data_IF_954174905404
#
_entry.id   IF_954174905404
#
_cell.length_a   1.000
_cell.length_b   1.000
_cell.length_c   1.000
_cell.angle_alpha   90.00
_cell.angle_beta   90.00
_cell.angle_gamma   90.00
#
_symmetry.space_group_name_H-M   'P 1'
#
loop_
_entity.id
_entity.type
_entity.pdbx_description
1 polymer ?
#
# COMPACT_ATOMS: atom_id res chain seq x y z
N UNK A 1 -0.10 22.21 8.67
CA UNK A 1 -0.45 20.58 8.62
C UNK A 1 -0.01 19.99 7.05
N UNK A 2 1.24 19.16 7.45
CA UNK A 2 1.69 18.39 6.02
C UNK A 2 0.85 17.72 5.73
N UNK A 3 0.21 17.64 4.62
CA UNK A 3 -0.40 16.95 3.78
C UNK A 3 0.85 15.24 3.40
N UNK A 4 1.18 14.88 4.02
CA UNK A 4 1.94 13.64 3.80
C UNK A 4 1.33 12.84 2.57
N UNK A 5 1.79 12.64 1.72
CA UNK A 5 0.67 11.92 0.45
C UNK A 5 0.57 10.96 1.25
N UNK A 6 -0.40 10.04 1.23
CA UNK A 6 -0.86 9.20 1.57
C UNK A 6 0.00 7.58 0.84
N UNK A 7 -0.02 7.73 -0.33
CA UNK A 7 0.70 7.15 -1.57
C UNK A 7 2.55 7.08 -1.01
N UNK A 8 2.82 8.47 -0.18
CA UNK A 8 4.75 8.45 -0.31
C UNK A 8 4.85 6.84 1.22
N UNK A 9 3.65 7.31 1.48
CA UNK A 9 3.94 6.63 3.26
C UNK A 9 3.77 4.70 3.27
N UNK A 10 2.91 5.13 1.96
CA UNK A 10 2.48 3.34 1.89
C UNK A 10 3.72 2.85 1.16
N UNK A 11 4.35 3.61 0.17
CA UNK A 11 5.46 3.31 -0.85
C UNK A 11 6.61 2.83 0.42
N UNK A 12 6.82 3.69 1.65
CA UNK A 12 7.80 3.42 2.30
C UNK A 12 7.50 2.51 3.19
N UNK A 13 6.29 1.91 3.49
CA UNK A 13 6.21 0.65 4.08
C UNK A 13 6.64 -0.52 3.46
N UNK A 14 5.77 -0.06 2.31
CA UNK A 14 6.10 -1.37 1.18
C UNK A 14 8.10 -1.89 0.95
N UNK A 15 8.56 -0.64 0.81
CA UNK A 15 9.98 -0.94 0.79
C UNK A 15 10.43 -1.49 2.07
N UNK A 16 9.80 -1.52 3.14
CA UNK A 16 10.80 -1.97 4.58
C UNK A 16 9.73 -3.10 4.53
N UNK A 17 9.08 -3.53 4.08
CA UNK A 17 8.04 -4.73 4.53
C UNK A 17 8.76 -6.17 5.25
N UNK A 18 10.17 -6.19 4.82
CA UNK A 18 10.97 -7.04 5.04
C UNK A 18 11.91 -6.87 6.27
N UNK A 19 11.74 -5.90 7.25
CA UNK A 19 12.02 -5.23 8.03
C UNK A 19 11.34 -5.15 9.15
N UNK A 20 9.81 -5.56 9.15
CA UNK A 20 8.95 -5.52 9.52
C UNK A 20 7.96 -6.76 9.97
N UNK A 21 8.71 -6.94 11.12
CA UNK A 21 7.65 -8.15 11.53
C UNK A 21 6.14 -8.49 11.64
N UNK A 22 5.89 -7.43 12.22
CA UNK A 22 4.29 -6.76 11.98
C UNK A 22 3.68 -5.30 12.37
N UNK A 23 2.97 -4.86 11.95
CA UNK A 23 2.60 -4.35 12.07
C UNK A 23 1.02 -3.63 11.75
N UNK A 24 0.27 -2.65 12.29
CA UNK A 24 -1.14 -2.37 11.67
C UNK A 24 -1.22 -0.70 11.48
N UNK A 25 -1.38 -0.49 10.63
CA UNK A 25 -1.55 1.02 10.28
C UNK A 25 -3.26 1.66 9.89
N UNK A 26 -3.91 2.43 10.51
CA UNK A 26 -5.10 2.87 9.93
C UNK A 26 -4.48 4.20 8.73
N UNK A 27 -4.70 4.57 8.01
CA UNK A 27 -4.36 5.93 7.08
C UNK A 27 -5.66 6.05 5.72
N UNK A 28 -4.99 7.39 5.46
CA UNK A 28 -5.74 7.43 3.77
C UNK A 28 -5.67 6.76 2.81
N UNK A 29 -6.96 6.51 1.71
CA UNK A 29 -6.94 5.47 0.77
C UNK A 29 -5.55 6.64 -0.18
N UNK A 30 -5.18 5.98 -0.48
CA UNK A 30 -4.32 7.04 -2.10
C UNK A 30 -5.29 6.75 -3.12
N UNK A 31 -5.56 5.32 -3.29
CA UNK A 31 -6.85 5.60 -4.63
C UNK A 31 -7.96 6.15 -4.83
N UNK A 32 -8.38 7.03 -3.55
CA UNK A 32 -9.82 7.72 -3.60
C UNK A 32 -9.50 8.59 -2.56
N UNK A 33 -10.26 10.27 -3.21
CA UNK A 33 -10.25 11.61 -2.41
C UNK A 33 -11.15 11.42 -1.69
N UNK A 34 -11.29 10.53 -0.85
CA UNK A 34 -11.91 10.82 0.53
C UNK A 34 -11.83 11.63 1.64
N UNK A 35 -12.49 12.17 2.45
CA UNK A 35 -12.65 13.07 3.70
C UNK A 35 -11.88 12.49 5.06
N UNK A 36 -12.19 11.32 4.80
CA UNK A 36 -11.71 10.06 5.69
C UNK A 36 -10.29 10.05 5.94
N UNK A 37 -9.59 10.56 6.87
CA UNK A 37 -7.79 10.84 7.23
C UNK A 37 -7.86 8.96 7.79
N UNK A 38 -8.67 8.00 7.70
CA UNK A 38 -8.47 6.79 8.42
C UNK A 38 -9.87 5.96 6.90
N UNK A 39 -9.14 5.56 5.80
CA UNK A 39 -9.91 4.83 5.03
C UNK A 39 -9.47 3.59 4.47
N UNK A 40 -8.15 3.14 4.98
CA UNK A 40 -7.07 2.20 4.52
C UNK A 40 -6.87 1.28 5.50
N UNK A 41 -6.72 0.31 5.87
CA UNK A 41 -5.95 -0.34 7.14
C UNK A 41 -5.00 -0.82 6.42
N UNK A 42 -3.54 -0.99 6.47
CA UNK A 42 -2.42 -1.82 6.45
C UNK A 42 -1.86 -3.05 7.31
N UNK A 43 -2.21 -4.04 7.39
CA UNK A 43 -1.93 -5.02 8.27
C UNK A 43 -0.88 -6.04 7.53
N UNK A 44 0.51 -5.61 7.95
CA UNK A 44 1.58 -6.12 7.97
C UNK A 44 2.08 -7.98 9.23
N UNK A 45 1.84 -8.82 8.48
CA UNK A 45 2.04 -9.85 9.35
C UNK A 45 2.97 -11.01 9.09
N UNK A 46 3.85 -11.37 9.51
CA UNK A 46 5.04 -12.60 9.19
C UNK A 46 4.92 -12.76 7.64
N UNK A 47 5.68 -11.58 7.26
CA UNK A 47 6.30 -10.79 5.91
C UNK A 47 5.09 -10.54 5.05
N UNK A 48 3.06 -10.68 5.41
CA UNK A 48 2.15 -11.07 4.46
C UNK A 48 1.54 -9.55 4.95
N UNK A 49 1.75 -8.54 3.49
CA UNK A 49 0.41 -7.54 3.50
C UNK A 49 -0.88 -8.03 3.21
N UNK A 50 -2.06 -7.17 4.20
CA UNK A 50 -3.23 -6.82 3.95
C UNK A 50 -3.47 -5.53 3.48
N UNK A 51 -4.17 -4.81 2.27
CA UNK A 51 -4.73 -3.87 2.90
C UNK A 51 -5.97 -3.74 2.53
N UNK A 52 -7.25 -3.37 3.22
CA UNK A 52 -8.42 -3.35 3.47
C UNK A 52 -8.58 -1.96 3.24
N UNK A 53 -9.07 -1.64 2.24
CA UNK A 53 -9.94 -0.18 2.05
C UNK A 53 -11.74 0.00 2.52
N UNK A 54 -12.30 0.75 3.22
CA UNK A 54 -13.23 0.89 4.29
C UNK A 54 -14.58 1.27 2.91
N UNK A 55 -13.77 2.26 2.34
CA UNK A 55 -14.60 2.71 0.79
C UNK A 55 -14.57 1.64 -0.17
N UNK A 56 -13.87 0.31 -0.22
CA UNK A 56 -14.44 -0.60 -0.72
C UNK A 56 -13.30 -0.52 -2.21
N UNK A 57 -12.48 0.46 -2.13
CA UNK A 57 -11.30 0.08 -2.95
C UNK A 57 -10.38 -0.63 -3.32
N UNK A 58 -10.28 -1.57 -4.33
CA UNK A 58 -9.29 -2.75 -4.80
C UNK A 58 -8.27 -2.58 -4.71
N UNK A 59 -7.48 -3.68 -4.25
CA UNK A 59 -5.93 -3.39 -3.74
C UNK A 59 -4.81 -2.74 -5.13
N UNK A 60 -5.80 -3.43 -6.17
CA UNK A 60 -4.32 -2.75 -7.30
C UNK A 60 -4.34 -1.81 -7.78
N UNK A 61 -6.08 -0.98 -7.25
CA UNK A 61 -5.77 0.46 -7.63
C UNK A 61 -5.50 0.92 -6.10
N UNK A 62 -5.08 0.79 -5.36
CA UNK A 62 -4.45 1.37 -3.98
C UNK A 62 -3.27 1.29 -4.66
N UNK A 63 -2.16 0.38 -4.59
CA UNK A 63 -1.10 0.42 -5.66
C UNK A 63 -0.62 1.39 -6.80
N UNK A 64 -1.36 1.19 -7.31
CA UNK A 64 -1.43 1.93 -8.75
C UNK A 64 -1.60 3.61 -8.28
N UNK A 65 -2.16 3.86 -7.29
CA UNK A 65 -2.17 5.35 -6.58
C UNK A 65 -1.11 5.48 -6.00
N UNK A 66 -0.20 4.72 -5.29
CA UNK A 66 0.46 4.97 -4.09
C UNK A 66 1.86 4.85 -5.06
N UNK A 67 2.03 4.20 -6.28
CA UNK A 67 3.04 3.89 -7.17
C UNK A 67 3.25 4.77 -8.21
N UNK A 68 2.11 5.94 -8.48
CA UNK A 68 2.13 6.38 -9.79
C UNK A 68 1.77 5.60 -10.78
N UNK A 69 0.89 6.22 -11.55
CA UNK A 69 0.82 5.43 -12.94
C UNK A 69 1.68 6.33 -14.18
N UNK A 70 3.31 6.66 -13.75
CA UNK A 70 3.72 7.30 -14.77
C UNK A 70 5.13 7.12 -14.88
N UNK A 71 5.71 6.14 -14.02
CA UNK A 71 7.15 5.23 -14.16
C UNK A 71 6.95 3.86 -14.76
N UNK A 72 7.83 3.40 -15.93
CA UNK A 72 8.10 2.47 -16.29
C UNK A 72 8.00 1.12 -15.84
N UNK A 73 6.83 0.42 -15.14
CA UNK A 73 6.70 -0.98 -14.38
C UNK A 73 7.88 -1.54 -14.92
N UNK A 74 8.80 -1.58 -13.88
CA UNK A 74 9.70 -2.96 -14.08
C UNK A 74 8.90 -3.96 -13.42
N UNK A 75 8.26 -5.08 -14.65
CA UNK A 75 7.54 -5.94 -15.03
C UNK A 75 8.34 -6.55 -13.76
N UNK A 76 9.51 -6.56 -13.04
CA UNK A 76 10.09 -7.95 -12.44
C UNK A 76 9.99 -7.44 -11.33
N UNK A 77 9.87 -6.30 -10.80
CA UNK A 77 8.89 -5.98 -9.42
C UNK A 77 7.43 -5.91 -8.68
N UNK A 78 6.55 -6.12 -9.67
CA UNK A 78 5.44 -6.43 -9.82
C UNK A 78 5.04 -8.07 -9.57
N UNK A 79 6.02 -8.47 -10.14
CA UNK A 79 6.11 -10.37 -10.09
C UNK A 79 6.75 -10.73 -9.19
N UNK A 80 7.81 -9.97 -8.45
CA UNK A 80 8.20 -10.57 -7.25
C UNK A 80 7.40 -10.41 -5.79
N UNK A 81 6.52 -9.82 -6.26
CA UNK A 81 5.40 -8.83 -5.08
C UNK A 81 4.45 -10.23 -5.16
N UNK A 82 3.57 -10.41 -6.17
CA UNK A 82 2.92 -11.67 -6.44
C UNK A 82 4.32 -12.79 -5.79
N UNK A 83 4.63 -13.25 -6.51
CA UNK A 83 5.43 -14.75 -5.68
C UNK A 83 5.84 -14.25 -3.77
N UNK A 84 6.25 -13.22 -3.76
CA UNK A 84 6.27 -13.36 -1.97
C UNK A 84 4.66 -13.20 -1.81
N UNK A 85 3.56 -13.03 -1.95
CA UNK A 85 2.29 -13.43 -1.55
C UNK A 85 1.87 -15.01 -1.86
N UNK A 86 2.40 -15.39 -2.89
CA UNK A 86 2.47 -16.88 -3.49
C UNK A 86 2.69 -17.72 -2.70
N UNK A 87 4.03 -17.47 -1.72
CA UNK A 87 4.60 -18.41 -0.60
C UNK A 87 3.97 -18.46 0.53
#
# INVERSE_FOLDING_TARGET
MQNEDSGDVLVAILDNIGQIDNACIAMKCPAHAGVFTSSLEVTLKAGRLSMHCMCGCPEDRILAAALGTGQEQPSNRFEEFIDALAA
#
